data_IF_797495309111
#
_entry.id   IF_797495309111
#
_cell.length_a   1.000
_cell.length_b   1.000
_cell.length_c   1.000
_cell.angle_alpha   90.00
_cell.angle_beta   90.00
_cell.angle_gamma   90.00
#
_symmetry.space_group_name_H-M   'P 1'
#
loop_
_entity.id
_entity.type
_entity.pdbx_description
1 polymer ?
#
# COMPACT_ATOMS: atom_id res chain seq x y z
N UNK A 1 -36.74 52.45 29.15
CA UNK A 1 -37.45 51.38 28.64
C UNK A 1 -37.11 50.88 27.02
N UNK A 2 -36.60 50.09 26.59
CA UNK A 2 -36.36 49.37 25.72
C UNK A 2 -34.38 49.53 24.87
N UNK A 3 -33.85 48.74 25.53
CA UNK A 3 -33.42 47.24 25.30
C UNK A 3 -32.51 47.35 24.08
N UNK A 4 -30.79 47.37 24.29
CA UNK A 4 -29.90 46.66 23.69
C UNK A 4 -30.28 45.55 22.89
N UNK A 5 -29.78 45.81 21.87
CA UNK A 5 -29.83 43.69 21.06
C UNK A 5 -27.94 44.15 20.00
N UNK A 6 -27.14 43.61 20.77
CA UNK A 6 -25.80 43.40 20.14
C UNK A 6 -26.01 42.50 18.55
N UNK A 7 -25.03 43.34 18.06
CA UNK A 7 -24.79 42.70 17.27
C UNK A 7 -23.92 41.67 17.23
N UNK A 8 -24.02 40.01 17.37
CA UNK A 8 -23.14 38.80 17.64
C UNK A 8 -23.06 38.38 15.89
N UNK A 9 -22.28 38.77 15.85
CA UNK A 9 -21.24 38.12 14.68
C UNK A 9 -21.07 37.28 15.17
N UNK A 10 -21.92 35.73 14.82
CA UNK A 10 -21.33 34.27 14.56
C UNK A 10 -20.43 34.03 13.09
N UNK A 11 -19.20 34.25 13.67
CA UNK A 11 -18.13 33.59 12.81
C UNK A 11 -18.29 32.06 12.88
N UNK A 12 -19.14 31.44 11.79
CA UNK A 12 -18.78 30.18 11.58
C UNK A 12 -17.23 29.65 11.39
N UNK A 13 -15.90 29.25 12.25
CA UNK A 13 -15.11 29.19 11.85
C UNK A 13 -15.35 27.18 11.32
N UNK A 14 -15.74 27.22 10.06
CA UNK A 14 -15.83 26.06 9.16
C UNK A 14 -14.34 25.42 9.47
N UNK A 15 -14.05 24.04 10.38
CA UNK A 15 -12.85 23.82 10.55
C UNK A 15 -12.91 23.49 9.10
N UNK A 16 -11.48 23.79 8.69
CA UNK A 16 -10.98 23.25 7.06
C UNK A 16 -10.40 21.68 7.79
N UNK A 17 -11.22 20.59 7.91
CA UNK A 17 -10.76 19.01 7.95
C UNK A 17 -9.63 18.99 6.75
N UNK A 18 -8.33 19.43 6.34
CA UNK A 18 -7.98 18.87 5.15
C UNK A 18 -7.38 17.47 5.78
N UNK A 19 -8.44 16.89 4.00
CA UNK A 19 -8.74 15.23 4.43
C UNK A 19 -7.09 15.10 3.55
N UNK A 20 -6.39 14.76 4.56
CA UNK A 20 -5.93 13.78 3.87
C UNK A 20 -5.48 12.65 2.92
N UNK A 21 -5.06 12.36 1.38
CA UNK A 21 -4.94 11.40 0.66
C UNK A 21 -4.09 10.71 0.32
N UNK A 22 -3.62 9.62 1.36
CA UNK A 22 -2.58 8.98 0.94
C UNK A 22 -2.71 8.07 -0.83
N UNK A 23 -2.62 8.65 -1.77
CA UNK A 23 -2.70 7.97 -2.91
C UNK A 23 -1.71 7.17 -3.32
N UNK A 24 -2.19 5.64 -3.70
CA UNK A 24 -1.12 4.75 -3.79
C UNK A 24 -1.54 4.80 -5.33
N UNK A 25 -0.12 5.43 -6.35
CA UNK A 25 -0.22 4.54 -7.92
C UNK A 25 0.34 3.26 -7.93
N UNK A 26 0.09 2.51 -8.71
CA UNK A 26 0.49 1.50 -9.12
C UNK A 26 1.11 1.48 -10.48
N UNK A 27 2.28 0.95 -11.62
CA UNK A 27 3.47 1.32 -12.37
C UNK A 27 3.22 -0.27 -12.47
N UNK A 28 2.25 -0.84 -13.32
CA UNK A 28 2.22 -2.36 -13.99
C UNK A 28 3.21 -2.41 -14.70
N UNK A 29 4.17 -3.07 -14.28
CA UNK A 29 5.75 -2.86 -14.95
C UNK A 29 6.06 -4.61 -15.90
N UNK A 30 4.90 -4.97 -15.74
CA UNK A 30 4.42 -6.40 -16.82
C UNK A 30 4.84 -6.35 -18.02
N UNK A 31 5.38 -7.74 -18.96
CA UNK A 31 5.51 -7.19 -20.50
C UNK A 31 3.94 -7.42 -20.94
N UNK A 32 3.47 -6.93 -21.87
CA UNK A 32 2.27 -6.59 -23.12
C UNK A 32 1.81 -7.97 -23.05
N UNK A 33 0.75 -8.23 -22.63
CA UNK A 33 0.26 -9.65 -22.42
C UNK A 33 -0.12 -10.77 -21.50
N UNK A 34 1.25 -9.91 -20.44
CA UNK A 34 1.16 -10.67 -19.17
C UNK A 34 1.07 -10.18 -18.06
N UNK A 35 0.98 -11.15 -17.07
CA UNK A 35 0.91 -10.68 -15.49
C UNK A 35 -0.59 -9.70 -15.94
N UNK A 36 -0.15 -8.87 -14.66
CA UNK A 36 -1.29 -8.10 -14.56
C UNK A 36 -1.92 -6.78 -15.79
N UNK A 37 -1.46 -7.35 -16.88
CA UNK A 37 -2.10 -6.67 -18.34
C UNK A 37 -3.04 -7.79 -18.68
N UNK A 38 -3.03 -8.38 -18.04
CA UNK A 38 -3.89 -9.96 -18.87
C UNK A 38 -5.01 -9.95 -17.29
N UNK A 39 -4.91 -9.64 -16.43
CA UNK A 39 -5.54 -9.91 -14.93
C UNK A 39 -6.52 -8.48 -14.90
N UNK A 40 -7.34 -8.27 -14.85
CA UNK A 40 -8.67 -6.90 -14.49
C UNK A 40 -8.77 -6.93 -13.42
N UNK A 41 -9.10 -8.50 -12.86
CA UNK A 41 -9.68 -8.67 -11.75
C UNK A 41 -8.55 -8.15 -10.68
N UNK A 42 -7.14 -8.67 -10.75
CA UNK A 42 -5.96 -8.59 -10.06
C UNK A 42 -5.48 -7.19 -9.71
N UNK A 43 -5.76 -6.25 -10.62
CA UNK A 43 -5.84 -5.11 -11.37
C UNK A 43 -7.01 -3.96 -9.86
N UNK A 44 -7.88 -4.70 -10.22
CA UNK A 44 -9.25 -3.92 -9.24
C UNK A 44 -9.02 -4.28 -7.91
N UNK A 45 -8.84 -5.23 -7.67
CA UNK A 45 -8.47 -5.70 -6.13
C UNK A 45 -6.89 -4.78 -5.71
N UNK A 46 -6.03 -4.41 -5.88
CA UNK A 46 -5.09 -4.11 -5.95
C UNK A 46 -5.22 -2.62 -5.54
N UNK A 47 -6.20 -2.23 -6.72
CA UNK A 47 -6.65 0.04 -6.36
C UNK A 47 -7.72 -0.31 -5.47
N UNK A 48 -8.01 -1.14 -4.98
CA UNK A 48 -9.65 -1.45 -3.75
C UNK A 48 -9.04 -0.89 -2.95
N UNK A 49 -7.20 -2.31 -2.35
CA UNK A 49 -6.32 -2.51 -1.61
C UNK A 49 -6.02 -0.85 -1.04
N UNK A 50 -5.18 -0.65 -2.49
CA UNK A 50 -4.90 0.77 -1.84
C UNK A 50 -5.53 1.81 -1.55
N UNK A 51 -6.28 1.97 -2.46
CA UNK A 51 -7.86 3.16 -1.64
C UNK A 51 -8.29 2.13 0.21
N UNK A 52 -8.85 1.55 0.23
CA UNK A 52 -8.56 1.04 1.49
C UNK A 52 -7.72 1.76 2.37
N UNK A 53 -6.38 1.25 2.85
CA UNK A 53 -5.35 1.28 3.14
C UNK A 53 -5.03 3.13 3.21
N UNK A 54 -5.19 3.49 2.06
CA UNK A 54 -4.63 5.36 1.81
C UNK A 54 -5.74 6.18 2.44
N UNK A 55 -7.13 5.55 2.08
CA UNK A 55 -8.32 6.70 2.60
C UNK A 55 -8.61 6.20 3.82
N UNK A 56 -9.02 4.86 4.42
CA UNK A 56 -8.93 4.64 5.57
C UNK A 56 -8.03 4.65 6.95
N UNK A 57 -7.02 4.07 6.51
CA UNK A 57 -5.94 3.84 7.63
C UNK A 57 -4.81 4.73 7.42
N UNK A 58 -4.71 5.71 6.62
CA UNK A 58 -4.25 6.81 6.37
C UNK A 58 -4.81 8.11 6.29
N UNK A 59 -5.91 7.94 6.42
CA UNK A 59 -6.83 9.60 6.21
C UNK A 59 -6.51 10.99 6.93
N UNK A 60 -5.44 10.43 7.48
CA UNK A 60 -4.74 11.90 8.02
C UNK A 60 -3.59 12.74 7.27
N UNK A 61 -2.69 11.99 6.67
CA UNK A 61 -1.94 11.88 6.17
C UNK A 61 -1.80 12.42 4.72
N UNK A 62 -1.34 12.95 4.09
CA UNK A 62 -1.30 13.43 1.94
C UNK A 62 0.20 13.51 1.86
N UNK A 63 0.22 12.05 0.57
CA UNK A 63 1.10 11.66 0.33
C UNK A 63 0.55 11.14 -1.20
N UNK A 64 2.09 11.22 -2.38
CA UNK A 64 0.93 10.45 -3.51
C UNK A 64 2.76 9.09 -3.35
N UNK A 65 1.91 8.00 -3.41
CA UNK A 65 3.16 6.49 -3.14
C UNK A 65 2.91 6.05 -4.48
N UNK A 66 4.19 5.51 -4.99
CA UNK A 66 4.24 5.32 -6.57
C UNK A 66 4.44 3.36 -6.01
N UNK A 67 4.54 2.42 -6.60
CA UNK A 67 4.67 0.93 -6.25
C UNK A 67 4.75 0.76 -7.69
N UNK A 68 5.90 0.13 -7.97
CA UNK A 68 5.99 -0.97 -9.26
C UNK A 68 5.63 -2.10 -8.91
N UNK A 69 4.91 -2.24 -9.47
CA UNK A 69 3.97 -3.59 -10.19
C UNK A 69 4.84 -4.30 -10.90
N UNK A 70 4.93 -5.63 -10.59
CA UNK A 70 5.38 -6.92 -10.99
C UNK A 70 4.77 -8.13 -11.17
N UNK A 71 4.67 -9.36 -12.01
CA UNK A 71 4.33 -10.58 -11.83
C UNK A 71 5.46 -11.85 -12.11
N UNK A 72 5.43 -12.83 -11.60
CA UNK A 72 5.78 -13.79 -12.00
C UNK A 72 4.96 -15.55 -12.08
N UNK A 73 5.52 -15.93 -12.63
CA UNK A 73 5.01 -17.40 -12.88
C UNK A 73 5.72 -18.67 -12.11
N UNK A 74 6.22 -18.53 -11.09
CA UNK A 74 7.07 -19.88 -10.73
C UNK A 74 6.73 -20.53 -9.54
N UNK A 75 6.54 -21.97 -9.77
CA UNK A 75 6.48 -23.32 -9.07
C UNK A 75 7.49 -23.28 -8.06
N UNK A 76 8.36 -23.07 -7.75
CA UNK A 76 9.80 -23.10 -7.15
C UNK A 76 9.37 -22.12 -5.90
N UNK A 77 9.27 -20.88 -6.09
CA UNK A 77 9.05 -19.85 -5.00
C UNK A 77 8.15 -20.28 -4.15
N UNK A 78 8.20 -20.34 -2.93
CA UNK A 78 7.57 -20.73 -1.94
C UNK A 78 6.98 -19.39 -0.76
N UNK A 79 7.43 -18.65 -1.79
CA UNK A 79 5.80 -17.63 -1.55
C UNK A 79 4.32 -17.03 -2.51
N UNK A 80 3.47 -16.39 -1.76
CA UNK A 80 2.50 -15.48 -2.77
C UNK A 80 2.74 -14.29 -3.65
N UNK A 81 3.30 -13.60 -2.69
CA UNK A 81 3.65 -12.00 -2.96
C UNK A 81 4.86 -11.54 -2.18
N UNK A 82 5.31 -10.57 -2.46
CA UNK A 82 6.64 -9.71 -1.84
C UNK A 82 6.38 -8.43 -1.80
N UNK A 83 6.08 -7.88 -1.30
CA UNK A 83 6.92 -6.19 -1.30
C UNK A 83 7.76 -5.75 -0.70
N UNK A 84 8.37 -4.96 -1.20
CA UNK A 84 9.69 -4.28 -0.53
C UNK A 84 9.89 -2.84 -0.78
N UNK A 85 10.28 -1.83 0.15
CA UNK A 85 10.60 -0.66 -0.18
C UNK A 85 11.84 -0.25 -1.15
N UNK A 86 11.59 0.83 -1.59
CA UNK A 86 13.06 1.28 -2.96
C UNK A 86 14.20 1.45 -2.01
N UNK A 87 14.12 1.71 -0.74
CA UNK A 87 14.96 2.53 0.20
C UNK A 87 15.13 2.12 1.23
N UNK A 88 15.66 1.90 2.56
CA UNK A 88 15.24 1.35 3.72
C UNK A 88 16.50 2.21 4.56
N UNK A 89 15.59 2.96 5.62
CA UNK A 89 16.61 3.25 6.60
C UNK A 89 16.45 2.37 7.23
N UNK A 90 17.88 1.56 8.05
CA UNK A 90 18.46 0.13 8.26
C UNK A 90 17.86 -0.58 9.69
N UNK A 91 17.25 -1.73 9.16
CA UNK A 91 17.45 -2.62 10.39
C UNK A 91 17.51 -4.04 9.81
N UNK A 92 17.99 -4.94 10.81
CA UNK A 92 17.65 -6.58 9.93
C UNK A 92 17.09 -7.15 11.03
N UNK A 93 15.81 -6.92 11.76
CA UNK A 93 15.50 -7.24 13.02
C UNK A 93 13.71 -7.39 12.73
N UNK A 94 12.87 -7.89 13.42
CA UNK A 94 11.79 -8.20 13.14
C UNK A 94 10.92 -6.93 14.24
N UNK A 95 9.41 -7.08 13.52
CA UNK A 95 8.56 -5.95 13.80
C UNK A 95 8.45 -4.53 13.31
N UNK A 96 8.05 -3.61 13.88
CA UNK A 96 7.92 -2.47 13.02
C UNK A 96 9.43 -1.55 12.89
N UNK A 97 9.30 -1.21 11.80
CA UNK A 97 10.77 -0.43 11.70
C UNK A 97 10.06 0.94 10.71
N UNK A 98 10.89 2.34 10.89
CA UNK A 98 11.03 3.45 10.05
C UNK A 98 11.02 2.97 8.83
N UNK A 99 9.91 3.10 7.82
CA UNK A 99 10.95 2.83 6.00
C UNK A 99 10.32 4.42 5.69
N UNK A 100 11.51 4.31 4.71
CA UNK A 100 11.21 5.70 3.91
C UNK A 100 9.94 5.81 3.43
N UNK A 101 9.16 5.06 2.86
CA UNK A 101 7.62 5.13 2.88
C UNK A 101 6.61 5.72 3.93
N UNK A 102 7.32 5.03 5.14
CA UNK A 102 6.37 5.64 6.47
C UNK A 102 6.56 7.07 6.53
N UNK A 103 8.15 7.63 6.41
CA UNK A 103 8.53 8.56 6.70
C UNK A 103 8.21 9.88 5.58
N UNK A 104 7.74 9.16 4.22
CA UNK A 104 7.41 9.95 2.87
C UNK A 104 5.29 10.21 3.88
N UNK A 105 5.04 9.09 3.85
CA UNK A 105 3.37 9.26 4.22
C UNK A 105 3.60 10.86 5.54
N UNK A 106 4.59 10.36 6.33
CA UNK A 106 4.33 11.51 7.97
C UNK A 106 4.35 12.74 7.38
N UNK A 107 6.15 12.76 6.69
CA UNK A 107 6.32 14.51 6.60
C UNK A 107 5.48 15.28 5.03
N UNK A 108 4.93 14.38 4.26
CA UNK A 108 4.24 14.63 3.06
C UNK A 108 5.11 15.00 1.94
N UNK A 109 6.64 14.64 1.87
CA UNK A 109 7.52 15.13 0.97
C UNK A 109 8.78 13.47 0.75
N UNK A 110 8.68 13.36 -0.80
CA UNK A 110 9.33 12.62 -1.28
C UNK A 110 10.39 12.97 -0.72
N UNK A 111 11.39 12.25 -0.15
CA UNK A 111 13.07 12.52 -0.08
C UNK A 111 13.80 11.16 -1.23
N UNK A 112 12.92 10.62 -1.70
CA UNK A 112 13.57 9.21 -2.22
C UNK A 112 13.96 9.71 -3.63
N UNK A 113 15.33 9.59 -4.47
CA UNK A 113 15.75 9.97 -5.50
C UNK A 113 15.33 9.13 -6.63
N UNK A 114 14.51 7.40 -5.95
CA UNK A 114 14.18 6.65 -6.97
C UNK A 114 12.59 7.23 -7.56
N UNK A 115 12.30 6.54 -9.03
CA UNK A 115 11.32 6.62 -9.58
C UNK A 115 10.32 6.26 -9.00
N UNK A 116 10.18 4.97 -7.51
CA UNK A 116 9.18 4.51 -7.25
C UNK A 116 9.35 4.31 -5.51
N UNK A 117 8.37 4.46 -4.76
CA UNK A 117 8.73 4.31 -3.37
C UNK A 117 8.41 2.90 -2.53
N UNK A 118 8.29 1.95 -3.52
CA UNK A 118 8.22 -0.02 -3.48
C UNK A 118 7.92 -0.67 -4.74
N UNK A 119 8.37 -2.02 -4.84
CA UNK A 119 8.08 -2.98 -5.27
C UNK A 119 6.94 -4.32 -5.05
N UNK A 120 6.47 -4.47 -5.69
CA UNK A 120 5.26 -5.57 -5.38
C UNK A 120 5.39 -6.43 -6.35
N UNK A 121 5.76 -8.04 -6.09
CA UNK A 121 5.64 -8.70 -6.62
C UNK A 121 4.85 -9.94 -6.35
N UNK A 122 4.07 -10.60 -7.73
CA UNK A 122 3.24 -11.60 -7.22
C UNK A 122 3.14 -12.52 -8.11
N UNK A 123 3.16 -13.80 -7.34
CA UNK A 123 3.44 -14.89 -8.12
C UNK A 123 2.25 -15.57 -8.97
N UNK A 124 1.67 -15.14 -9.64
CA UNK A 124 0.54 -15.91 -10.27
C UNK A 124 0.80 -17.14 -10.24
N UNK A 125 1.48 -18.23 -10.24
CA UNK A 125 1.76 -19.80 -10.44
C UNK A 125 0.76 -20.30 -9.22
N UNK A 126 0.52 -19.50 -8.48
CA UNK A 126 -0.39 -19.19 -7.21
C UNK A 126 -1.93 -19.35 -7.49
N UNK A 127 -2.95 -19.98 -7.20
CA UNK A 127 -4.19 -20.04 -7.11
C UNK A 127 -5.03 -18.94 -6.49
N UNK A 128 -5.20 -17.96 -7.03
CA UNK A 128 -5.66 -16.35 -6.52
C UNK A 128 -7.50 -16.87 -6.97
N UNK A 129 -8.35 -16.24 -5.47
CA UNK A 129 -9.41 -16.00 -5.32
C UNK A 129 -9.27 -14.05 -5.17
N UNK A 130 -10.32 -14.21 -6.08
CA UNK A 130 -10.61 -12.13 -6.73
C UNK A 130 -12.16 -11.48 -5.83
N UNK A 131 -11.69 -10.59 -5.52
CA UNK A 131 -13.05 -9.37 -5.25
C UNK A 131 -13.54 -10.12 -3.72
N UNK A 132 -15.16 -10.53 -4.00
CA UNK A 132 -15.63 -11.18 -2.75
C UNK A 132 -16.06 -12.42 -3.00
N UNK A 133 -15.35 -13.26 -4.03
CA UNK A 133 -15.53 -15.04 -4.31
C UNK A 133 -13.95 -15.67 -4.12
N UNK A 134 -14.02 -16.05 -3.00
CA UNK A 134 -12.85 -16.67 -2.53
C UNK A 134 -13.02 -18.29 -2.33
N UNK A 135 -12.63 -19.37 -3.66
CA UNK A 135 -13.00 -20.89 -3.61
C UNK A 135 -12.31 -21.14 -2.26
N UNK A 136 -12.65 -22.26 -1.62
CA UNK A 136 -11.74 -23.12 -0.75
C UNK A 136 -10.27 -23.32 -0.76
N UNK A 137 -9.93 -23.74 -2.60
CA UNK A 137 -8.29 -23.88 -2.65
C UNK A 137 -7.72 -23.32 -3.38
N UNK A 138 -8.53 -21.79 -2.89
CA UNK A 138 -7.88 -20.36 -3.10
C UNK A 138 -7.27 -19.67 -1.74
N UNK A 139 -6.25 -18.80 -2.81
CA UNK A 139 -5.89 -18.11 -1.35
C UNK A 139 -6.19 -16.46 -1.86
N UNK A 140 -6.81 -16.00 -0.48
CA UNK A 140 -7.55 -14.55 -0.93
C UNK A 140 -6.38 -13.29 -1.12
N UNK A 141 -6.99 -13.09 -2.57
CA UNK A 141 -5.67 -12.01 -3.00
C UNK A 141 -6.05 -10.68 -2.14
N UNK A 142 -6.70 -9.91 -1.91
CA UNK A 142 -7.08 -8.05 -1.26
C UNK A 142 -6.05 -8.94 0.25
N UNK A 143 -6.58 -9.55 0.78
CA UNK A 143 -5.61 -10.28 1.80
C UNK A 143 -4.61 -10.28 2.06
N UNK A 144 -3.48 -10.74 0.78
CA UNK A 144 -2.44 -10.63 0.48
C UNK A 144 -1.84 -10.02 0.20
N UNK A 145 -2.36 -9.19 -0.85
CA UNK A 145 -2.35 -7.38 -0.92
C UNK A 145 -2.09 -6.77 0.26
N UNK A 146 -3.01 -6.57 0.91
CA UNK A 146 -3.32 -5.93 2.14
C UNK A 146 -1.82 -5.98 3.51
N UNK A 147 -1.51 -7.43 3.60
CA UNK A 147 -0.33 -8.26 3.80
C UNK A 147 0.67 -7.37 3.21
N UNK A 148 1.22 -7.78 2.08
CA UNK A 148 2.49 -6.96 1.09
C UNK A 148 2.47 -5.05 1.53
N UNK A 149 1.28 -4.82 1.53
CA UNK A 149 1.43 -3.38 1.53
C UNK A 149 1.95 -3.19 2.85
N UNK A 150 1.32 -3.70 4.14
CA UNK A 150 2.11 -3.51 5.31
C UNK A 150 3.33 -3.57 5.42
N UNK A 151 4.10 -4.58 5.20
CA UNK A 151 5.52 -4.40 4.46
C UNK A 151 6.21 -3.28 4.25
N UNK A 152 5.31 -2.36 3.02
CA UNK A 152 5.58 -0.99 2.44
C UNK A 152 5.80 0.00 3.98
N UNK A 153 4.85 -0.39 4.92
CA UNK A 153 4.69 0.54 5.58
C UNK A 153 5.30 0.51 6.99
N UNK A 154 6.25 -0.68 7.21
CA UNK A 154 7.41 -0.63 7.85
C UNK A 154 7.12 -2.22 9.12
N UNK A 155 6.36 -2.72 8.64
CA UNK A 155 6.24 -4.18 9.37
C UNK A 155 7.03 -5.12 8.85
N UNK A 156 8.17 -5.79 9.39
CA UNK A 156 8.97 -6.72 9.03
C UNK A 156 8.49 -8.00 10.00
N UNK A 157 8.91 -8.91 9.45
CA UNK A 157 8.97 -10.80 10.01
C UNK A 157 9.74 -11.29 9.46
N UNK A 158 10.56 -11.79 10.40
CA UNK A 158 11.97 -12.80 10.13
C UNK A 158 11.66 -14.22 9.96
N UNK A 159 10.70 -14.50 8.90
CA UNK A 159 11.48 -15.62 7.94
C UNK A 159 12.55 -15.08 6.44
N UNK A 160 13.12 -14.00 6.66
CA UNK A 160 14.29 -13.94 6.08
C UNK A 160 15.13 -12.75 5.99
N UNK A 161 16.88 -13.49 6.46
CA UNK A 161 17.51 -12.44 6.37
C UNK A 161 17.70 -11.18 4.73
N UNK A 162 17.29 -10.20 4.64
CA UNK A 162 17.79 -9.08 4.21
C UNK A 162 19.19 -9.35 3.28
N UNK A 163 19.25 -9.35 2.07
CA UNK A 163 19.17 -8.91 0.81
C UNK A 163 17.98 -9.12 -0.04
N UNK A 164 16.67 -8.35 -0.32
CA UNK A 164 16.29 -8.28 -1.22
C UNK A 164 14.96 -9.29 -1.72
N UNK A 165 14.26 -9.81 -0.49
CA UNK A 165 12.72 -10.28 -0.39
C UNK A 165 12.17 -10.57 0.27
N UNK A 166 10.56 -10.07 0.92
CA UNK A 166 10.00 -10.52 1.84
C UNK A 166 9.15 -11.71 1.34
N UNK A 167 9.20 -12.45 2.15
CA UNK A 167 8.14 -13.51 1.32
C UNK A 167 7.17 -14.09 2.76
N UNK A 168 5.86 -13.77 2.32
CA UNK A 168 4.70 -14.55 2.77
C UNK A 168 4.68 -16.39 2.27
N UNK A 169 5.38 -17.15 3.47
CA UNK A 169 5.19 -18.37 3.45
C UNK A 169 3.98 -19.06 3.89
N UNK A 170 2.85 -19.15 3.34
CA UNK A 170 2.01 -20.10 4.03
C UNK A 170 2.64 -21.96 3.32
#
# INVERSE_FOLDING_TARGET
>A
MKIVQSIIGILLLQSLTLFGDVKFNFIYADEPGTGFHIRPEAKSDLEKVGRLIGRKWLKHHNANIVIKVISEKDAHKSYLANARCASYLDNNKNGFHHSYLGKKIILGKNNNDKEFDGILNVNFHRSFGFGNKVKLHQFDFQAILIHEITHLLGFQSSYSKCPTSNKLLL
#
